data_IF_143687709256
#
_entry.id   IF_143687709256
#
_cell.length_a   1.000
_cell.length_b   1.000
_cell.length_c   1.000
_cell.angle_alpha   90.00
_cell.angle_beta   90.00
_cell.angle_gamma   90.00
#
_symmetry.space_group_name_H-M   'P 1'
#
loop_
_entity.id
_entity.type
_entity.pdbx_description
1 polymer ?
#
# COMPACT_ATOMS: atom_id res chain seq x y z
N UNK A 1 -9.56 5.19 -3.63
CA UNK A 1 -10.54 4.93 -2.94
C UNK A 1 -10.73 4.97 -1.51
N UNK A 2 -12.34 5.34 -1.92
CA UNK A 2 -13.14 5.72 -0.66
C UNK A 2 -13.48 5.11 0.41
N UNK A 3 -13.03 4.49 1.70
CA UNK A 3 -13.71 3.97 2.82
C UNK A 3 -14.74 4.05 2.94
N UNK A 4 -15.70 3.06 3.38
CA UNK A 4 -17.13 3.45 3.78
C UNK A 4 -17.06 3.69 5.24
N UNK A 5 -17.43 4.91 5.74
CA UNK A 5 -17.06 5.74 6.84
C UNK A 5 -18.86 5.29 7.89
N UNK A 6 -19.63 4.13 7.81
CA UNK A 6 -21.00 4.41 8.34
C UNK A 6 -20.73 3.81 9.49
N UNK A 7 -19.77 3.01 9.92
CA UNK A 7 -19.63 2.21 11.21
C UNK A 7 -18.36 2.72 11.94
N UNK A 8 -18.04 4.17 11.99
CA UNK A 8 -17.33 4.60 12.67
C UNK A 8 -17.13 4.66 14.15
N UNK A 9 -18.50 4.63 14.33
CA UNK A 9 -18.08 4.53 16.18
C UNK A 9 -18.31 3.21 16.34
N UNK A 10 -18.63 2.04 15.56
CA UNK A 10 -18.06 0.57 16.01
C UNK A 10 -16.68 0.68 15.97
N UNK A 11 -16.57 0.04 17.24
CA UNK A 11 -14.85 -0.96 17.11
C UNK A 11 -14.58 -1.58 16.73
N UNK A 12 -15.47 -2.76 15.88
CA UNK A 12 -14.85 -3.85 15.19
C UNK A 12 -14.21 -3.61 13.81
N UNK A 13 -14.24 -2.46 13.05
CA UNK A 13 -13.86 -2.18 11.85
C UNK A 13 -12.09 -1.69 11.84
N UNK A 14 -12.43 -1.65 13.23
CA UNK A 14 -10.61 -1.23 13.79
C UNK A 14 -10.07 -2.37 14.39
N UNK A 15 -10.47 -3.14 14.91
CA UNK A 15 -9.93 -4.60 16.18
C UNK A 15 -8.70 -5.06 15.02
N UNK A 16 -8.93 -4.92 13.97
CA UNK A 16 -7.30 -5.29 13.26
C UNK A 16 -6.14 -4.18 13.48
N UNK A 17 -6.44 -2.85 13.93
CA UNK A 17 -4.96 -2.49 14.18
C UNK A 17 -4.54 -2.44 15.62
N UNK A 18 -5.48 -3.00 16.09
CA UNK A 18 -5.22 -3.81 18.10
C UNK A 18 -4.09 -4.82 17.90
N UNK A 19 -4.05 -5.62 16.71
CA UNK A 19 -3.29 -6.50 16.65
C UNK A 19 -2.17 -6.39 15.87
N UNK A 20 -2.09 -5.47 14.74
CA UNK A 20 -1.16 -4.83 13.72
C UNK A 20 0.15 -4.78 13.87
N UNK A 21 1.12 -5.59 13.42
CA UNK A 21 2.58 -5.21 13.15
C UNK A 21 2.92 -3.72 12.92
N UNK A 22 3.46 -3.26 13.19
CA UNK A 22 4.40 -2.14 12.82
C UNK A 22 4.62 -1.95 11.21
N UNK A 23 5.18 -3.10 10.51
CA UNK A 23 5.03 -3.22 8.99
C UNK A 23 3.44 -3.07 8.45
N UNK A 24 2.37 -4.12 9.23
CA UNK A 24 1.60 -3.56 8.69
C UNK A 24 0.86 -2.73 8.72
N UNK A 25 1.14 -1.35 9.62
CA UNK A 25 0.47 -0.53 9.84
C UNK A 25 1.17 0.66 8.72
N UNK A 26 2.87 0.25 8.51
CA UNK A 26 3.60 1.13 7.05
C UNK A 26 3.03 0.77 6.08
N UNK A 27 2.66 -0.29 5.69
CA UNK A 27 2.04 -0.61 4.62
C UNK A 27 0.85 0.11 4.03
N UNK A 28 -0.20 0.01 5.12
CA UNK A 28 -1.19 0.21 5.14
C UNK A 28 -1.32 2.08 4.69
N UNK A 29 -0.31 2.86 5.75
CA UNK A 29 -0.75 4.12 5.37
C UNK A 29 0.41 4.54 3.46
N UNK A 30 1.77 3.64 3.38
CA UNK A 30 1.70 3.51 2.03
C UNK A 30 0.95 3.19 1.18
N UNK A 31 -0.26 2.50 1.15
CA UNK A 31 -0.83 2.08 0.03
C UNK A 31 -1.91 2.80 -0.16
N UNK A 32 -1.66 3.63 0.60
CA UNK A 32 -3.41 4.78 0.45
C UNK A 32 -2.42 5.92 0.23
N UNK A 33 -1.53 5.77 0.23
CA UNK A 33 -1.11 7.48 -0.39
C UNK A 33 -1.14 7.40 -2.20
N UNK A 34 -1.86 8.69 -2.47
CA UNK A 34 -1.87 8.80 -3.94
C UNK A 34 -0.75 9.05 -5.10
N UNK A 35 0.48 9.53 -4.38
CA UNK A 35 1.66 9.19 -5.15
C UNK A 35 2.91 8.02 -5.09
N UNK A 36 2.28 7.09 -4.01
CA UNK A 36 2.60 6.15 -4.36
C UNK A 36 1.71 4.63 -5.50
N UNK A 37 0.44 5.14 -5.33
CA UNK A 37 -0.88 4.56 -6.41
C UNK A 37 0.07 5.06 -7.36
N UNK A 38 -0.40 6.07 -8.08
CA UNK A 38 0.43 6.39 -9.16
C UNK A 38 1.60 6.11 -9.84
N UNK A 39 2.60 5.86 -9.15
CA UNK A 39 3.99 5.49 -9.40
C UNK A 39 4.18 4.12 -9.83
N UNK A 40 3.57 3.00 -8.87
CA UNK A 40 2.66 1.89 -8.90
C UNK A 40 2.13 1.66 -9.76
N UNK A 41 1.01 2.17 -10.56
CA UNK A 41 0.67 2.14 -11.68
C UNK A 41 0.79 3.01 -13.09
N UNK A 42 2.26 3.29 -12.94
CA UNK A 42 2.93 4.01 -14.10
C UNK A 42 4.19 2.57 -14.10
N UNK A 43 4.63 2.22 -13.31
CA UNK A 43 5.30 0.96 -13.56
C UNK A 43 4.97 -0.73 -13.73
N UNK A 44 3.85 -0.48 -13.55
CA UNK A 44 2.92 -1.83 -14.05
C UNK A 44 1.96 -1.36 -14.83
N UNK A 45 2.49 -0.93 -15.96
CA UNK A 45 1.86 -0.55 -16.95
C UNK A 45 2.67 -1.06 -18.44
N UNK A 46 4.20 -0.60 -18.21
CA UNK A 46 5.16 -1.02 -18.82
C UNK A 46 5.61 -2.52 -18.77
N UNK A 47 5.56 -3.13 -19.91
CA UNK A 47 5.76 -4.79 -19.80
C UNK A 47 7.24 -5.12 -20.14
N UNK A 48 8.09 -4.58 -20.17
CA UNK A 48 9.20 -4.55 -19.98
C UNK A 48 10.19 -3.23 -19.63
N UNK A 49 10.14 -3.32 -17.88
CA UNK A 49 10.73 -3.34 -17.00
C UNK A 49 12.30 -3.59 -16.51
N UNK A 50 13.66 -2.93 -16.71
CA UNK A 50 14.56 -3.19 -16.24
C UNK A 50 14.64 -3.34 -14.51
N UNK A 51 15.44 -4.29 -13.98
CA UNK A 51 15.47 -3.87 -12.49
C UNK A 51 15.29 -2.60 -11.73
N UNK A 52 16.33 -1.67 -12.42
CA UNK A 52 16.45 -0.34 -12.08
C UNK A 52 15.42 0.22 -11.76
N UNK A 53 14.42 0.44 -12.53
CA UNK A 53 12.99 0.99 -12.67
C UNK A 53 12.38 0.59 -11.30
N UNK A 54 12.45 -0.83 -11.36
CA UNK A 54 11.79 -1.31 -10.01
C UNK A 54 12.41 -0.64 -8.50
N UNK A 55 13.78 -0.67 -8.85
CA UNK A 55 14.60 -0.59 -7.54
C UNK A 55 14.77 1.33 -7.35
N UNK A 56 14.32 1.96 -7.90
CA UNK A 56 13.88 3.35 -8.33
C UNK A 56 12.64 3.92 -7.37
N UNK A 57 11.91 2.63 -7.87
CA UNK A 57 10.31 3.10 -6.67
C UNK A 57 10.52 2.41 -5.30
N UNK A 58 11.29 1.04 -5.38
CA UNK A 58 11.59 0.51 -4.18
C UNK A 58 12.32 1.52 -3.15
N UNK A 59 13.64 2.54 -3.48
CA UNK A 59 14.18 3.34 -3.13
C UNK A 59 13.46 4.69 -2.68
N UNK A 60 12.87 4.83 -3.50
CA UNK A 60 12.13 6.06 -3.31
C UNK A 60 10.92 5.86 -1.70
N UNK A 61 10.77 4.67 -2.00
CA UNK A 61 9.45 4.39 -1.11
C UNK A 61 10.21 3.67 0.40
N UNK A 62 11.21 3.01 0.73
CA UNK A 62 12.00 2.07 1.28
C UNK A 62 10.95 0.82 1.20
N UNK A 63 10.89 0.23 -0.44
CA UNK A 63 10.31 -0.95 -0.18
C UNK A 63 11.52 -1.76 -1.02
N UNK A 64 11.94 -3.24 -0.73
CA UNK A 64 12.92 -4.21 -1.30
C UNK A 64 11.35 -4.43 -2.67
N UNK A 65 10.26 -4.94 -2.64
CA UNK A 65 9.87 -5.18 -3.45
C UNK A 65 8.41 -4.58 -3.41
N UNK A 66 8.61 -3.63 -4.54
CA UNK A 66 7.21 -2.62 -4.62
C UNK A 66 5.71 -3.74 -4.74
N UNK A 67 4.73 -3.79 -4.08
CA UNK A 67 3.48 -4.59 -4.36
C UNK A 67 2.48 -3.52 -4.41
N UNK A 68 1.21 -4.14 -5.00
CA UNK A 68 0.12 -3.32 -5.80
C UNK A 68 -0.41 -2.98 -4.45
N UNK A 69 -1.19 -1.60 -4.71
CA UNK A 69 -1.62 -0.88 -3.36
C UNK A 69 -3.44 -1.29 -3.40
N UNK A 70 -3.43 -3.01 -3.15
CA UNK A 70 -4.56 -3.71 -2.50
C UNK A 70 -4.18 -3.97 -0.81
N UNK A 71 -5.82 -4.14 -0.72
CA UNK A 71 -5.86 -4.64 1.10
C UNK A 71 -5.66 -5.89 0.78
N UNK A 72 -4.96 -6.49 2.06
CA UNK A 72 -4.13 -7.39 2.34
C UNK A 72 -5.60 -7.79 3.21
N UNK A 73 -6.79 -8.94 1.98
CA UNK A 73 -7.25 -9.93 2.86
C UNK A 73 -7.04 -10.40 3.97
N UNK A 74 -7.47 -10.82 5.31
CA UNK A 74 -7.26 -11.94 5.82
C UNK A 74 -7.39 -13.00 4.95
#
# INVERSE_FOLDING_TARGET
MTPDTREWRSSIPYDYWDDADIDALAWECLRRNPKYQRDYANIAKTPVRGDNETEAIGNRWGLRFPRPPKPKRP
#
